data_IF_912440358531
#
_entry.id   IF_912440358531
#
_cell.length_a   1.000
_cell.length_b   1.000
_cell.length_c   1.000
_cell.angle_alpha   90.00
_cell.angle_beta   90.00
_cell.angle_gamma   90.00
#
_symmetry.space_group_name_H-M   'P 1'
#
loop_
_entity.id
_entity.type
_entity.pdbx_description
1 polymer ?
#
# COMPACT_ATOMS: atom_id res chain seq x y z
N UNK A 1 -1.15 8.12 0.28
CA UNK A 1 -1.22 7.51 -0.75
C UNK A 1 -1.53 6.13 -0.97
N UNK A 2 -2.55 5.62 -2.32
CA UNK A 2 -2.97 4.11 -2.01
C UNK A 2 -2.25 3.95 -3.15
N UNK A 3 -1.13 2.71 -3.49
CA UNK A 3 -0.58 2.04 -5.18
C UNK A 3 -2.12 0.91 -5.54
N UNK A 4 -2.15 1.87 -6.73
CA UNK A 4 -2.89 0.63 -7.76
C UNK A 4 -3.04 0.55 -9.16
N UNK A 5 -1.30 0.57 -8.97
CA UNK A 5 -1.05 1.05 -10.91
C UNK A 5 -0.88 -0.52 -11.44
N UNK A 6 -0.77 -1.69 -10.61
CA UNK A 6 -0.34 -3.20 -10.80
C UNK A 6 -1.31 -3.91 -11.65
N UNK A 7 -0.64 -4.20 -12.42
CA UNK A 7 -1.49 -5.42 -13.46
C UNK A 7 -2.19 -6.05 -12.64
N UNK A 8 -1.89 -6.71 -11.81
CA UNK A 8 -2.65 -8.15 -10.95
C UNK A 8 -2.36 -9.19 -11.79
N UNK A 9 -1.20 -9.37 -12.70
CA UNK A 9 -1.03 -10.53 -13.63
C UNK A 9 -1.62 -12.11 -13.12
N UNK A 10 -1.28 -12.26 -11.56
CA UNK A 10 -1.81 -13.69 -11.04
C UNK A 10 -3.51 -13.62 -10.63
N UNK A 11 -4.00 -12.69 -10.78
CA UNK A 11 -5.37 -12.65 -10.60
C UNK A 11 -6.38 -12.70 -11.82
N UNK A 12 -5.48 -13.12 -13.02
CA UNK A 12 -5.98 -13.28 -14.38
C UNK A 12 -6.79 -14.38 -14.10
N UNK A 13 -8.51 -14.85 -14.75
CA UNK A 13 -8.72 -13.77 -15.82
C UNK A 13 -9.59 -12.66 -15.11
N UNK A 14 -9.74 -12.59 -13.73
CA UNK A 14 -10.78 -11.52 -13.47
C UNK A 14 -9.90 -9.93 -13.21
N UNK A 15 -8.52 -9.80 -13.65
CA UNK A 15 -8.06 -8.72 -13.63
C UNK A 15 -8.04 -8.32 -15.25
N UNK A 16 -8.19 -8.97 -16.40
CA UNK A 16 -8.73 -8.70 -17.92
C UNK A 16 -9.56 -7.46 -17.82
N UNK A 17 -10.53 -7.80 -16.93
CA UNK A 17 -11.73 -6.37 -17.65
C UNK A 17 -12.11 -5.73 -15.87
N UNK A 18 -11.36 -5.52 -14.75
CA UNK A 18 -11.51 -5.31 -13.36
C UNK A 18 -10.37 -4.96 -12.75
N UNK A 19 -9.76 -3.84 -12.85
CA UNK A 19 -8.72 -3.75 -12.25
C UNK A 19 -8.09 -4.11 -10.80
N UNK A 20 -7.38 -4.43 -10.12
CA UNK A 20 -7.59 -5.39 -9.17
C UNK A 20 -7.98 -4.52 -8.12
N UNK A 21 -8.01 -3.41 -7.71
CA UNK A 21 -8.14 -2.67 -6.50
C UNK A 21 -9.93 -2.53 -6.38
N UNK A 22 -10.31 -2.79 -7.86
CA UNK A 22 -11.93 -2.62 -8.00
C UNK A 22 -12.39 -4.25 -7.88
N UNK A 23 -11.66 -5.42 -7.56
CA UNK A 23 -12.46 -6.29 -7.38
C UNK A 23 -12.96 -6.41 -6.03
N UNK A 24 -14.40 -7.28 -5.46
CA UNK A 24 -14.88 -7.03 -4.48
C UNK A 24 -14.90 -8.26 -3.56
N UNK A 25 -14.75 -7.89 -2.53
CA UNK A 25 -14.72 -8.75 -0.88
C UNK A 25 -15.25 -7.65 0.14
N UNK A 26 -16.08 -9.21 0.76
CA UNK A 26 -17.16 -8.71 1.56
C UNK A 26 -18.26 -7.30 1.21
N UNK A 27 -18.73 -7.45 0.22
CA UNK A 27 -19.14 -6.57 -0.56
C UNK A 27 -18.78 -5.25 -1.08
N UNK A 28 -18.10 -4.94 -1.15
CA UNK A 28 -17.13 -3.30 -1.69
C UNK A 28 -15.85 -3.60 -2.17
N UNK A 29 -15.80 -2.98 -3.08
CA UNK A 29 -13.59 -2.89 -3.86
C UNK A 29 -12.95 -2.94 -2.98
N UNK A 30 -11.87 -4.00 -2.94
CA UNK A 30 -10.67 -3.67 -1.82
C UNK A 30 -10.39 -2.60 -1.72
N UNK A 31 -9.97 -1.67 -2.62
CA UNK A 31 -10.20 -0.03 -2.45
C UNK A 31 -10.60 1.11 -1.06
N UNK A 32 -11.58 0.68 -1.41
CA UNK A 32 -12.87 1.39 -0.72
C UNK A 32 -12.28 0.72 0.91
N UNK A 33 -12.18 -0.44 0.91
CA UNK A 33 -12.00 -0.27 2.78
C UNK A 33 -10.87 -0.02 3.21
N UNK A 34 -9.72 0.94 2.26
CA UNK A 34 -8.82 1.37 2.53
C UNK A 34 -9.55 3.00 2.77
N UNK A 35 -9.81 3.53 2.03
CA UNK A 35 -10.32 4.62 1.48
C UNK A 35 -11.64 5.36 3.04
N UNK A 36 -12.45 4.41 3.43
CA UNK A 36 -13.38 4.65 4.46
C UNK A 36 -12.41 4.41 6.01
N UNK A 37 -11.07 3.50 5.83
CA UNK A 37 -10.18 3.50 7.45
C UNK A 37 -9.71 5.03 6.57
N UNK A 38 -9.33 5.16 6.07
CA UNK A 38 -8.34 6.28 5.81
C UNK A 38 -9.33 7.88 6.05
N UNK A 39 -10.38 7.61 5.97
CA UNK A 39 -11.66 9.08 6.30
C UNK A 39 -11.61 8.93 7.57
N UNK A 40 -11.84 7.41 8.52
CA UNK A 40 -12.47 7.01 9.52
C UNK A 40 -10.98 8.25 10.80
N UNK A 41 -9.61 7.75 10.06
CA UNK A 41 -8.43 8.16 10.76
C UNK A 41 -8.50 9.37 10.27
N UNK A 42 -9.08 10.46 9.56
CA UNK A 42 -8.87 12.22 9.59
C UNK A 42 -7.96 12.43 8.10
N UNK A 43 -7.65 11.37 7.46
CA UNK A 43 -7.05 11.60 6.20
C UNK A 43 -7.43 12.15 5.48
N UNK A 44 -7.66 13.82 4.59
CA UNK A 44 -8.57 14.18 3.74
C UNK A 44 -8.34 14.24 2.46
N UNK A 45 -7.20 14.17 2.21
CA UNK A 45 -6.51 14.40 0.61
C UNK A 45 -5.86 13.09 0.45
N UNK A 46 -6.28 12.05 -0.81
CA UNK A 46 -5.85 10.83 -1.26
C UNK A 46 -5.15 10.89 -2.53
N UNK A 47 -3.94 10.80 -2.42
CA UNK A 47 -3.42 10.49 -4.25
C UNK A 47 -3.96 9.14 -4.55
N UNK A 48 -4.32 8.62 -5.39
CA UNK A 48 -4.09 7.40 -6.10
C UNK A 48 -3.36 7.22 -7.52
N UNK A 49 -2.35 6.40 -8.03
CA UNK A 49 -1.79 6.34 -8.66
C UNK A 49 -2.87 5.14 -9.82
N UNK A 50 -2.27 5.02 -10.83
CA UNK A 50 -2.69 3.72 -11.72
C UNK A 50 -2.53 3.88 -13.07
N UNK A 51 -2.42 2.50 -13.81
CA UNK A 51 -2.17 2.27 -14.80
C UNK A 51 -3.15 1.29 -15.99
N UNK A 52 -3.10 0.10 -15.64
CA UNK A 52 -4.32 -0.50 -16.18
C UNK A 52 -5.35 -0.39 -15.77
N UNK A 53 -6.39 -0.41 -16.59
CA UNK A 53 -7.69 0.02 -16.29
C UNK A 53 -8.18 1.57 -15.70
N UNK A 54 -7.18 1.94 -15.45
CA UNK A 54 -7.40 3.64 -14.60
C UNK A 54 -8.41 4.22 -14.54
N UNK A 55 -9.25 4.46 -15.96
CA UNK A 55 -10.08 5.14 -16.39
C UNK A 55 -11.47 4.32 -15.12
N UNK A 56 -11.23 2.84 -15.23
CA UNK A 56 -12.15 2.44 -14.41
C UNK A 56 -12.50 2.95 -12.97
N UNK A 57 -11.33 3.22 -12.50
CA UNK A 57 -11.32 3.33 -10.90
C UNK A 57 -11.32 4.90 -10.96
N UNK A 58 -11.25 5.54 -11.83
CA UNK A 58 -11.60 6.90 -11.72
C UNK A 58 -13.17 6.98 -12.02
N UNK A 59 -13.87 6.59 -12.57
CA UNK A 59 -15.18 6.55 -12.87
C UNK A 59 -15.86 6.07 -11.26
N UNK A 60 -15.27 4.68 -10.69
CA UNK A 60 -16.12 4.12 -9.74
C UNK A 60 -15.80 5.27 -8.29
N UNK A 61 -14.41 5.82 -8.42
CA UNK A 61 -14.31 6.01 -7.02
C UNK A 61 -14.52 7.75 -6.94
N UNK A 62 -14.63 8.69 -8.24
CA UNK A 62 -14.68 9.69 -8.79
C UNK A 62 -13.47 10.51 -7.60
N UNK A 63 -14.37 11.95 -7.16
CA UNK A 63 -13.63 12.85 -6.32
C UNK A 63 -13.22 12.47 -5.33
N UNK A 64 -14.17 11.08 -4.44
CA UNK A 64 -13.61 11.00 -3.22
C UNK A 64 -14.57 11.49 -1.95
N UNK A 65 -15.34 12.44 -2.31
CA UNK A 65 -16.34 13.51 -1.65
C UNK A 65 -17.55 12.85 -1.30
N UNK A 66 -18.19 11.17 -1.62
CA UNK A 66 -18.84 10.41 -0.74
C UNK A 66 -18.18 9.54 0.42
N UNK A 67 -16.93 9.94 0.63
CA UNK A 67 -16.13 9.19 1.88
C UNK A 67 -15.70 10.32 2.73
N UNK A 68 -16.06 11.96 2.18
CA UNK A 68 -15.31 13.15 3.22
C UNK A 68 -13.70 13.60 2.48
N UNK A 69 -13.54 12.46 1.62
CA UNK A 69 -12.16 12.42 0.72
C UNK A 69 -12.13 13.18 -0.09
N UNK A 70 -11.23 13.95 -0.42
CA UNK A 70 -10.31 14.51 -1.85
C UNK A 70 -9.31 13.13 -2.55
N UNK A 71 -9.85 13.02 -3.48
CA UNK A 71 -9.17 12.16 -4.17
C UNK A 71 -8.41 13.18 -5.79
N UNK A 72 -7.31 12.79 -6.00
CA UNK A 72 -6.37 13.32 -6.77
C UNK A 72 -5.61 12.22 -7.47
N UNK A 73 -5.44 11.77 -8.81
CA UNK A 73 -5.10 10.47 -9.74
C UNK A 73 -3.90 11.08 -10.42
N UNK A 74 -2.63 9.80 -9.99
CA UNK A 74 -1.72 10.19 -10.45
C UNK A 74 -1.53 9.12 -11.46
N UNK A 75 -2.17 9.06 -12.97
CA UNK A 75 -1.96 8.40 -14.25
C UNK A 75 -0.59 7.79 -14.71
N UNK A 76 -0.75 6.92 -14.53
CA UNK A 76 1.50 6.16 -15.15
C UNK A 76 0.84 5.36 -16.46
N UNK A 77 1.99 5.52 -17.03
CA UNK A 77 2.07 4.68 -18.60
C UNK A 77 1.77 3.43 -18.45
N UNK A 78 1.55 3.04 -19.52
CA UNK A 78 1.45 1.23 -19.85
C UNK A 78 2.57 0.59 -19.43
N UNK A 79 2.18 -0.61 -18.56
CA UNK A 79 2.85 -1.16 -17.91
C UNK A 79 3.78 -0.74 -16.70
N UNK A 80 2.92 0.16 -15.79
CA UNK A 80 3.55 0.55 -15.11
C UNK A 80 4.72 1.52 -14.75
N UNK A 81 4.94 1.91 -13.35
CA UNK A 81 6.62 2.99 -13.00
C UNK A 81 6.79 1.62 -11.80
N UNK A 82 6.18 0.80 -11.46
CA UNK A 82 7.04 -0.29 -10.18
C UNK A 82 6.70 0.98 -9.64
N UNK A 83 7.09 0.55 -7.81
CA UNK A 83 6.60 1.23 -6.81
C UNK A 83 7.18 2.71 -6.32
N UNK A 84 8.71 2.39 -6.73
CA UNK A 84 9.26 3.96 -6.32
C UNK A 84 8.91 5.08 -7.25
N UNK A 85 8.92 4.05 -8.69
CA UNK A 85 8.83 4.82 -9.78
C UNK A 85 7.20 5.85 -9.57
N UNK A 86 6.41 5.19 -9.42
CA UNK A 86 4.67 4.96 -9.28
C UNK A 86 5.03 6.52 -8.35
N UNK A 87 5.49 6.48 -6.92
CA UNK A 87 5.26 7.46 -5.78
C UNK A 87 6.39 8.81 -6.29
N UNK A 88 7.57 8.71 -6.75
CA UNK A 88 8.16 9.38 -7.36
C UNK A 88 7.67 10.34 -8.07
N UNK A 89 6.64 10.09 -9.15
CA UNK A 89 5.75 10.61 -10.20
C UNK A 89 4.57 11.30 -9.76
N UNK A 90 4.05 11.08 -8.45
CA UNK A 90 2.86 11.29 -7.78
C UNK A 90 3.85 12.51 -6.70
N UNK A 91 4.67 12.45 -6.10
CA UNK A 91 5.04 13.62 -5.11
C UNK A 91 4.72 14.88 -5.55
N UNK A 92 4.72 15.56 -6.24
CA UNK A 92 3.82 17.15 -6.83
C UNK A 92 2.84 17.00 -5.71
N UNK A 93 2.19 15.90 -5.85
CA UNK A 93 0.45 15.63 -5.26
C UNK A 93 0.39 15.13 -3.71
N UNK A 94 1.52 14.78 -3.54
CA UNK A 94 1.97 14.49 -2.02
C UNK A 94 2.39 15.37 -1.48
N UNK A 95 2.84 16.70 -2.00
CA UNK A 95 3.62 17.77 -0.79
C UNK A 95 4.38 17.68 -0.03
N UNK A 96 4.88 18.25 0.84
CA UNK A 96 6.46 18.47 1.16
C UNK A 96 6.21 17.67 2.88
N UNK A 97 5.42 17.00 3.32
CA UNK A 97 5.15 16.61 4.86
C UNK A 97 5.54 15.09 4.45
N UNK A 98 5.71 14.20 5.55
CA UNK A 98 5.75 12.65 5.18
C UNK A 98 4.05 12.36 5.10
N UNK A 99 4.37 11.03 4.47
CA UNK A 99 2.74 10.27 3.98
C UNK A 99 2.69 9.37 3.99
N UNK A 100 2.23 8.70 4.14
CA UNK A 100 1.49 7.33 4.12
C UNK A 100 0.98 6.68 2.64
N UNK A 101 1.92 5.67 3.06
CA UNK A 101 1.55 4.63 1.44
C UNK A 101 0.77 3.59 1.94
N UNK A 102 -0.15 2.96 1.42
CA UNK A 102 -1.00 1.89 1.08
C UNK A 102 -1.09 1.07 -0.23
N UNK A 103 -0.74 -0.19 -0.32
CA UNK A 103 -0.87 -0.58 -0.81
C UNK A 103 -2.04 -1.35 -1.63
N UNK A 104 -2.90 -0.67 -2.55
CA UNK A 104 -4.45 -0.95 -2.68
C UNK A 104 -4.75 -2.66 -3.12
N UNK A 105 -3.99 -3.85 -2.83
CA UNK A 105 -4.16 -5.31 -2.91
C UNK A 105 -4.13 -5.94 -1.74
N UNK A 106 -3.74 -5.23 -0.85
CA UNK A 106 -3.95 -5.43 0.49
C UNK A 106 -5.23 -5.25 1.22
N UNK A 107 -5.79 -6.39 2.39
CA UNK A 107 -7.12 -5.86 3.51
C UNK A 107 -6.36 -5.86 4.66
N UNK A 108 -6.61 -4.90 5.57
CA UNK A 108 -5.89 -4.76 7.19
C UNK A 108 -6.92 -4.01 7.72
N UNK A 109 -7.36 -4.56 8.99
CA UNK A 109 -8.05 -3.87 9.81
C UNK A 109 -7.00 -2.60 10.98
N UNK A 110 -5.83 -1.96 9.71
CA UNK A 110 -4.94 -1.11 10.77
C UNK A 110 -5.91 0.04 11.12
N UNK A 111 -5.60 0.38 12.66
CA UNK A 111 -6.17 1.95 12.33
C UNK A 111 -5.15 2.58 11.73
N UNK A 112 -5.49 3.60 11.02
CA UNK A 112 -4.32 4.78 10.20
C UNK A 112 -3.99 5.96 10.91
N UNK A 113 -5.01 5.63 12.22
CA UNK A 113 -4.80 7.14 12.65
C UNK A 113 -3.68 7.28 13.24
N UNK A 114 -2.88 6.68 13.62
CA UNK A 114 -1.71 6.53 14.55
C UNK A 114 -0.45 7.24 13.48
N UNK A 115 -1.01 7.06 11.86
CA UNK A 115 0.20 7.62 11.22
C UNK A 115 -0.27 8.92 10.88
N UNK A 116 -1.17 9.73 11.18
CA UNK A 116 -2.03 11.48 10.47
C UNK A 116 -1.05 12.19 10.82
N UNK A 117 -0.24 11.85 11.64
CA UNK A 117 0.89 13.40 12.24
C UNK A 117 2.23 12.18 12.56
N UNK A 118 2.83 11.24 11.85
CA UNK A 118 3.96 10.39 11.90
C UNK A 118 4.96 11.02 12.00
N UNK A 119 5.70 11.24 13.59
CA UNK A 119 6.97 11.82 13.40
C UNK A 119 8.60 11.16 12.81
N UNK A 120 8.57 12.02 11.69
CA UNK A 120 9.57 11.43 10.35
C UNK A 120 10.36 12.34 10.13
N UNK A 121 11.70 12.14 10.30
CA UNK A 121 13.02 12.46 9.80
C UNK A 121 12.88 12.80 8.33
N UNK A 122 13.66 13.69 7.90
CA UNK A 122 13.63 14.17 5.89
C UNK A 122 14.53 12.74 6.00
N UNK A 123 14.12 12.24 4.76
CA UNK A 123 15.20 10.98 4.06
C UNK A 123 14.80 9.87 4.48
N UNK A 124 14.04 9.47 5.64
CA UNK A 124 13.62 7.99 6.16
C UNK A 124 12.69 7.65 5.99
N UNK A 125 12.16 6.49 6.28
CA UNK A 125 11.00 5.78 5.80
C UNK A 125 10.64 5.02 7.14
N UNK A 126 9.35 4.73 7.41
CA UNK A 126 9.04 3.86 8.64
C UNK A 126 7.75 2.54 7.49
N UNK A 127 8.07 1.70 7.97
CA UNK A 127 7.20 0.33 7.66
C UNK A 127 6.61 -0.38 8.53
N UNK A 128 5.34 -0.96 8.24
CA UNK A 128 4.76 -1.45 8.82
C UNK A 128 4.85 -3.18 8.38
N UNK A 129 5.26 -3.90 9.26
CA UNK A 129 5.73 -5.41 9.15
C UNK A 129 4.36 -6.30 9.86
N UNK A 130 4.53 -7.52 9.16
CA UNK A 130 3.55 -8.39 9.25
C UNK A 130 4.42 -9.96 9.71
N UNK A 131 3.87 -10.82 9.88
CA UNK A 131 3.86 -12.35 10.05
C UNK A 131 4.18 -12.59 9.01
N UNK A 132 5.02 -13.61 8.54
CA UNK A 132 5.28 -14.27 7.01
C UNK A 132 3.97 -15.27 7.02
N UNK A 133 3.49 -14.69 5.40
CA UNK A 133 2.13 -15.32 5.87
C UNK A 133 2.98 -17.12 4.65
N UNK A 134 1.91 -17.96 4.82
CA UNK A 134 2.18 -19.47 4.02
C UNK A 134 2.91 -19.41 2.88
N UNK A 135 2.43 -18.26 1.94
CA UNK A 135 3.13 -18.21 0.51
C UNK A 135 4.23 -17.54 0.70
N UNK A 136 5.02 -16.90 1.51
CA UNK A 136 5.79 -16.00 1.65
C UNK A 136 6.77 -16.18 2.64
N UNK A 137 6.96 -17.37 3.25
CA UNK A 137 7.46 -18.13 4.78
C UNK A 137 9.32 -17.53 4.65
N UNK A 138 10.00 -16.83 3.54
CA UNK A 138 11.03 -16.40 3.46
C UNK A 138 11.36 -14.80 4.14
N UNK A 139 10.12 -14.25 3.95
CA UNK A 139 10.03 -12.81 4.78
C UNK A 139 10.70 -11.87 3.42
N UNK A 140 10.52 -10.81 3.84
CA UNK A 140 11.20 -9.86 3.38
C UNK A 140 12.59 -8.94 4.13
N UNK A 141 12.94 -9.31 5.75
CA UNK A 141 13.42 -8.74 6.22
C UNK A 141 13.80 -9.31 7.86
N UNK A 142 14.24 -8.06 8.80
CA UNK A 142 14.21 -8.40 10.03
C UNK A 142 13.80 -7.54 11.05
N UNK A 143 13.46 -7.50 12.07
CA UNK A 143 13.08 -6.26 12.88
C UNK A 143 14.07 -6.49 14.35
N UNK A 144 15.42 -5.59 14.44
CA UNK A 144 16.43 -5.15 15.46
C UNK A 144 15.55 -4.20 16.07
N UNK A 145 14.57 -4.14 17.22
CA UNK A 145 13.79 -2.87 18.07
C UNK A 145 12.72 -2.31 16.94
N UNK A 146 12.90 -1.38 16.90
CA UNK A 146 12.50 -0.61 15.93
C UNK A 146 12.97 -0.14 14.71
N UNK A 147 13.98 -0.71 14.46
CA UNK A 147 14.94 -1.59 12.88
C UNK A 147 15.23 -2.19 12.08
N UNK A 148 14.61 -2.00 11.20
CA UNK A 148 14.55 -2.79 10.04
C UNK A 148 15.82 -3.24 9.60
N UNK A 149 16.27 -4.35 9.42
CA UNK A 149 17.36 -5.01 9.40
C UNK A 149 17.33 -5.83 8.16
N UNK A 150 18.85 -6.07 7.40
CA UNK A 150 18.61 -7.25 6.55
C UNK A 150 18.27 -8.65 6.92
N UNK A 151 17.66 -9.79 6.17
CA UNK A 151 17.04 -10.97 6.93
C UNK A 151 18.60 -11.21 7.43
N UNK A 152 19.42 -11.82 8.20
CA UNK A 152 19.99 -12.76 8.56
C UNK A 152 19.91 -13.74 9.65
N UNK A 153 19.85 -14.84 9.29
CA UNK A 153 19.30 -16.00 9.92
C UNK A 153 18.61 -15.65 11.13
N UNK A 154 17.71 -15.02 11.39
CA UNK A 154 16.49 -15.11 12.44
C UNK A 154 14.96 -14.86 11.78
N UNK A 155 14.37 -14.89 12.87
CA UNK A 155 12.94 -14.46 12.34
C UNK A 155 12.87 -13.29 11.54
N UNK A 156 12.64 -13.75 10.18
CA UNK A 156 12.22 -12.47 9.45
C UNK A 156 10.46 -12.40 9.24
N UNK A 157 10.10 -11.13 8.83
CA UNK A 157 8.91 -10.66 8.59
C UNK A 157 8.86 -9.79 7.38
N UNK A 158 7.19 -9.81 6.96
CA UNK A 158 6.72 -9.27 5.43
C UNK A 158 6.73 -7.97 5.41
N UNK A 159 6.91 -6.98 4.78
CA UNK A 159 6.38 -5.80 4.28
C UNK A 159 5.02 -5.79 3.87
N UNK A 160 4.03 -5.39 5.07
CA UNK A 160 2.50 -5.18 4.92
C UNK A 160 1.97 -4.44 3.61
N UNK A 161 2.78 -3.98 3.03
CA UNK A 161 2.49 -2.83 2.12
C UNK A 161 2.00 -1.17 2.54
N UNK A 162 2.49 -0.93 3.57
CA UNK A 162 1.78 0.23 4.28
C UNK A 162 3.05 0.66 5.42
N UNK A 163 3.63 2.22 4.89
CA UNK A 163 4.73 2.92 5.16
C UNK A 163 4.34 4.26 5.23
N UNK A 164 4.78 4.85 6.35
CA UNK A 164 4.88 6.29 6.06
C UNK A 164 6.38 6.75 5.66
N UNK A 165 6.73 7.39 4.84
CA UNK A 165 7.48 8.12 3.74
C UNK A 165 7.93 9.36 3.98
N UNK A 166 8.81 10.04 4.31
CA UNK A 166 9.22 11.45 3.58
C UNK A 166 9.47 11.51 2.23
N UNK A 167 8.95 12.80 1.91
CA UNK A 167 8.95 12.98 0.44
C UNK A 167 10.97 13.00 -0.12
N UNK A 168 11.44 13.55 0.54
CA UNK A 168 13.23 13.38 0.60
C UNK A 168 13.55 12.40 0.50
N UNK A 169 13.08 10.94 1.02
CA UNK A 169 13.56 9.38 0.34
C UNK A 169 13.31 8.95 -1.00
N UNK A 170 12.82 9.97 -1.44
CA UNK A 170 12.58 9.48 -3.14
C UNK A 170 13.49 10.82 -3.84
N UNK A 171 14.58 11.49 -3.41
CA UNK A 171 14.75 12.83 -3.93
C UNK A 171 15.90 11.57 -4.87
N UNK A 172 16.66 10.96 -4.96
CA UNK A 172 17.19 9.78 -6.00
C UNK A 172 16.35 9.36 -7.24
N UNK A 173 15.01 9.17 -7.03
CA UNK A 173 14.55 8.65 -8.21
C UNK A 173 13.97 9.84 -9.14
N UNK A 174 13.89 9.69 -10.69
CA UNK A 174 13.48 10.48 -11.45
C UNK A 174 11.71 10.65 -11.92
N UNK A 175 11.00 11.37 -11.28
CA UNK A 175 9.66 11.23 -12.33
C UNK A 175 9.71 10.33 -13.57
N UNK A 176 8.31 9.50 -13.24
CA UNK A 176 8.57 8.92 -15.07
C UNK A 176 9.21 7.58 -15.33
N UNK A 177 10.55 6.97 -14.40
CA UNK A 177 11.26 6.00 -14.63
C UNK A 177 10.26 4.85 -13.43
N UNK A 178 11.00 3.71 -14.34
CA UNK A 178 10.10 2.31 -13.64
C UNK A 178 11.51 1.79 -12.84
N UNK A 179 11.11 2.05 -11.41
CA UNK A 179 11.82 1.76 -10.22
C UNK A 179 11.43 1.57 -9.10
N UNK A 180 11.49 0.11 -8.47
CA UNK A 180 11.70 -0.71 -7.54
C UNK A 180 11.91 -0.23 -6.12
N UNK A 181 10.75 -0.35 -5.45
CA UNK A 181 11.33 0.30 -3.69
C UNK A 181 12.31 -0.77 -3.07
N UNK A 182 12.22 -1.83 -3.56
CA UNK A 182 13.64 -2.27 -2.50
C UNK A 182 14.65 -1.93 -2.54
N UNK A 183 15.43 -1.44 -3.70
CA UNK A 183 16.77 -0.92 -3.54
C UNK A 183 16.80 0.18 -2.77
N UNK A 184 15.59 1.31 -2.31
CA UNK A 184 15.90 1.87 -1.83
C UNK A 184 15.88 1.93 -0.14
N UNK A 185 14.96 0.93 0.25
CA UNK A 185 14.72 0.46 0.91
C UNK A 185 16.53 -0.20 1.74
N UNK A 186 17.18 -0.69 1.15
CA UNK A 186 17.99 -1.75 0.89
C UNK A 186 19.35 -0.76 1.31
N UNK A 187 19.43 0.68 0.63
CA UNK A 187 19.77 1.93 0.95
C UNK A 187 19.87 2.75 2.30
N UNK A 188 18.60 2.61 2.80
CA UNK A 188 18.07 3.35 3.91
C UNK A 188 18.54 2.53 4.72
N UNK A 189 18.38 0.94 4.92
CA UNK A 189 18.65 0.00 5.68
C UNK A 189 20.37 0.26 6.63
N UNK A 190 21.08 0.43 5.11
CA UNK A 190 22.45 0.52 5.32
C UNK A 190 23.00 1.86 6.02
N UNK A 191 22.08 3.00 5.71
CA UNK A 191 22.06 4.37 5.81
C UNK A 191 21.06 4.45 7.65
N UNK A 192 20.92 3.53 7.95
CA UNK A 192 19.94 3.54 9.02
C UNK A 192 19.04 4.41 9.43
N UNK A 193 18.13 4.53 8.43
CA UNK A 193 17.10 5.51 8.61
C UNK A 193 15.46 5.00 7.63
N UNK A 194 16.21 3.76 7.94
CA UNK A 194 14.94 2.56 8.22
C UNK A 194 14.86 2.17 8.98
N UNK A 195 13.07 2.76 9.72
CA UNK A 195 12.48 2.30 10.86
C UNK A 195 11.31 1.05 10.53
N UNK A 196 10.92 0.16 11.13
CA UNK A 196 9.43 -0.41 11.59
C UNK A 196 8.86 -0.98 12.48
N UNK A 197 7.53 -1.76 12.28
CA UNK A 197 6.60 -2.28 13.19
C UNK A 197 6.43 -3.39 13.44
N UNK A 198 5.88 -4.14 13.99
CA UNK A 198 5.15 -5.43 13.64
C UNK A 198 3.87 -5.01 13.79
N UNK A 199 2.83 -5.17 12.97
CA UNK A 199 1.36 -5.36 13.34
C UNK A 199 0.93 -6.79 13.43
N UNK A 200 -0.13 -7.00 14.32
CA UNK A 200 -0.02 -8.51 15.01
C UNK A 200 -1.89 -8.44 14.29
N UNK A 201 -2.30 -7.44 13.66
CA UNK A 201 -3.73 -7.50 13.35
C UNK A 201 -3.99 -8.53 12.23
N UNK A 202 -5.53 -8.26 11.58
CA UNK A 202 -5.24 -9.06 10.52
C UNK A 202 -5.28 -8.50 9.37
N UNK A 203 -4.27 -8.91 8.84
CA UNK A 203 -3.43 -8.21 7.10
C UNK A 203 -3.65 -9.66 6.29
N UNK A 204 -4.39 -9.30 4.85
CA UNK A 204 -3.99 -10.19 3.95
C UNK A 204 -3.58 -9.72 2.55
N UNK A 205 -3.01 -10.10 1.84
CA UNK A 205 -2.69 -9.99 0.53
C UNK A 205 -3.31 -10.47 -0.18
N UNK A 206 -4.15 -9.70 -1.03
CA UNK A 206 -5.00 -10.54 -2.35
C UNK A 206 -4.24 -10.76 -3.49
N UNK A 207 -3.24 -11.61 -3.78
CA UNK A 207 -2.57 -11.75 -4.31
C UNK A 207 -3.25 -12.90 -5.66
N UNK A 208 -4.35 -13.60 -5.39
CA UNK A 208 -4.80 -14.83 -6.57
C UNK A 208 -6.42 -14.98 -5.70
N UNK A 209 -7.11 -14.97 -7.43
CA UNK A 209 -8.53 -15.45 -6.81
C UNK A 209 -8.74 -15.96 -5.92
N UNK A 210 -8.11 -17.36 -4.99
CA UNK A 210 -8.61 -17.69 -4.11
C UNK A 210 -8.38 -17.21 -3.09
N UNK A 211 -7.20 -16.36 -2.79
CA UNK A 211 -7.37 -15.29 -1.58
C UNK A 211 -8.53 -14.50 -1.70
N UNK A 212 -8.93 -13.86 -2.86
CA UNK A 212 -9.92 -12.86 -2.68
C UNK A 212 -10.93 -13.55 -2.13
N UNK A 213 -11.38 -14.88 -2.75
CA UNK A 213 -12.64 -15.64 -2.43
C UNK A 213 -12.69 -16.04 -0.78
N UNK A 214 -11.52 -16.36 -0.25
CA UNK A 214 -11.31 -16.50 1.34
C UNK A 214 -11.81 -15.45 1.90
N UNK A 215 -11.14 -14.02 2.00
CA UNK A 215 -10.98 -12.69 2.43
C UNK A 215 -12.80 -12.59 2.21
N UNK A 216 -13.43 -12.76 0.83
CA UNK A 216 -14.85 -12.29 0.89
C UNK A 216 -15.58 -13.30 1.72
N UNK A 217 -15.08 -14.74 1.98
CA UNK A 217 -16.19 -15.76 2.90
C UNK A 217 -15.83 -15.38 4.30
N UNK A 218 -14.49 -14.59 4.53
CA UNK A 218 -14.61 -13.99 6.15
C UNK A 218 -15.64 -12.68 6.46
N UNK A 219 -15.02 -11.99 5.13
CA UNK A 219 -15.72 -10.74 5.80
C UNK A 219 -17.75 -10.66 5.76
N UNK A 220 -17.92 -12.00 4.40
CA UNK A 220 -19.33 -12.10 4.95
C UNK A 220 -19.90 -12.39 5.92
N UNK A 221 -18.82 -13.17 7.24
CA UNK A 221 -19.57 -14.05 8.17
C UNK A 221 -19.59 -13.01 9.42
N UNK A 222 -18.16 -11.82 9.33
CA UNK A 222 -18.49 -11.16 10.12
C UNK A 222 -19.39 -10.42 10.22
N UNK A 223 -20.05 -9.54 9.12
CA UNK A 223 -20.94 -9.10 9.04
C UNK A 223 -22.51 -9.39 9.46
N UNK A 224 -22.54 -10.68 9.59
CA UNK A 224 -23.49 -11.28 10.04
C UNK A 224 -23.81 -11.70 11.71
N UNK A 225 -23.00 -11.14 12.03
CA UNK A 225 -22.57 -10.69 13.59
C UNK A 225 -22.65 -9.68 14.48
N UNK A 226 -22.36 -8.67 13.63
CA UNK A 226 -23.02 -7.08 14.27
C UNK A 226 -24.59 -6.45 13.63
#
# INVERSE_FOLDING_TARGET
>A
MILAAGRGERMRPLTDHTPKPLLVAGGKPLIVWHLERLAAASFREIVINHAHLGEQIEQTLGDGSQWGLRIVYSPEPPGALETAGGIATALPLLGDAPFLVVNGDVYCDMDFGRFANFPLASGHAHLVMVDNPAHHTAGDFSLDGDRIVVAHGGQTVTYAGVGVFSPAFFAGVTAGTVMKLRPLLNAAIAAGTLSGERFAGRWVDVGTPQRLAELDSELATTSVNE
#
